data_IF_659316416395
#
_entry.id   IF_659316416395
#
_cell.length_a   1.000
_cell.length_b   1.000
_cell.length_c   1.000
_cell.angle_alpha   90.00
_cell.angle_beta   90.00
_cell.angle_gamma   90.00
#
_symmetry.space_group_name_H-M   'P 1'
#
loop_
_entity.id
_entity.type
_entity.pdbx_description
1 polymer ?
#
# COMPACT_ATOMS: atom_id res chain seq x y z
N UNK A 1 -3.43 8.07 1.61
CA UNK A 1 -2.82 7.57 1.88
C UNK A 1 -3.04 6.54 3.25
N UNK A 2 -4.36 7.02 4.23
CA UNK A 2 -4.71 5.85 5.09
C UNK A 2 -5.78 4.87 4.71
N UNK A 3 -6.20 5.24 3.83
CA UNK A 3 -7.38 4.79 3.19
C UNK A 3 -6.31 3.53 2.45
N UNK A 4 -5.77 3.92 1.36
CA UNK A 4 -4.55 2.44 1.31
C UNK A 4 -4.03 1.47 1.80
N UNK A 5 -3.43 2.13 2.80
CA UNK A 5 -3.13 1.23 3.75
C UNK A 5 -3.89 0.02 4.49
N UNK A 6 -5.62 0.70 5.16
CA UNK A 6 -6.29 0.19 5.67
C UNK A 6 -7.16 -1.09 4.27
N UNK A 7 -6.98 -0.63 3.52
CA UNK A 7 -7.48 -1.38 1.94
C UNK A 7 -6.57 -2.66 2.60
N UNK A 8 -4.98 -2.22 2.07
CA UNK A 8 -4.20 -3.22 2.05
C UNK A 8 -3.97 -4.37 3.06
N UNK A 9 -4.32 -3.74 4.13
CA UNK A 9 -3.95 -4.72 5.87
C UNK A 9 -5.19 -5.41 5.83
N UNK A 10 -6.22 -4.92 5.20
CA UNK A 10 -7.44 -5.92 5.33
C UNK A 10 -7.49 -7.15 4.26
N UNK A 11 -7.17 -6.70 2.68
CA UNK A 11 -7.23 -7.32 1.76
C UNK A 11 -6.19 -8.39 1.20
N UNK A 12 -5.11 -7.74 1.52
CA UNK A 12 -3.85 -8.56 1.66
C UNK A 12 -3.27 -8.35 0.65
N UNK A 13 -4.15 -8.00 -0.68
CA UNK A 13 -3.48 -7.44 -1.39
C UNK A 13 -3.86 -6.25 -2.52
N UNK A 14 -3.57 -5.13 -3.30
CA UNK A 14 -4.48 -4.12 -4.02
C UNK A 14 -4.12 -4.15 -5.45
N UNK A 15 -4.96 -3.96 -6.53
CA UNK A 15 -4.42 -3.20 -7.61
C UNK A 15 -4.54 -1.93 -7.68
N UNK A 16 -3.71 -1.06 -8.83
CA UNK A 16 -3.79 0.06 -8.95
C UNK A 16 -5.59 0.73 -9.40
N UNK A 17 -6.30 -0.55 -10.17
CA UNK A 17 -7.78 0.06 -10.12
C UNK A 17 -8.54 0.29 -8.95
N UNK A 18 -8.25 -1.08 -8.35
CA UNK A 18 -8.98 -0.77 -6.75
C UNK A 18 -9.01 0.30 -5.99
N UNK A 19 -7.16 0.91 -5.87
CA UNK A 19 -6.83 1.87 -5.51
C UNK A 19 -7.29 3.19 -6.20
N UNK A 20 -7.35 2.81 -7.29
CA UNK A 20 -8.09 4.23 -7.94
C UNK A 20 -9.35 4.56 -7.40
N UNK A 21 -10.11 3.37 -7.45
CA UNK A 21 -11.88 3.73 -7.32
C UNK A 21 -11.86 3.43 -5.90
N UNK A 22 -11.09 3.21 -5.11
CA UNK A 22 -11.14 3.45 -3.48
C UNK A 22 -10.44 4.69 -2.96
N UNK A 23 -9.99 5.71 -3.64
CA UNK A 23 -9.60 6.96 -3.45
C UNK A 23 -10.10 8.00 -4.52
N UNK A 24 -11.52 7.26 -5.53
CA UNK A 24 -11.92 8.75 -6.24
C UNK A 24 -10.69 9.24 -7.06
N UNK A 25 -9.68 8.55 -7.41
CA UNK A 25 -8.55 9.13 -8.41
C UNK A 25 -7.97 8.43 -9.87
N UNK A 26 -7.83 9.51 -10.63
CA UNK A 26 -7.40 8.55 -12.00
C UNK A 26 -6.18 7.57 -11.49
N UNK A 27 -6.16 6.47 -12.50
CA UNK A 27 -5.38 5.33 -12.51
C UNK A 27 -3.73 5.55 -12.28
N UNK A 28 -3.31 6.69 -13.17
CA UNK A 28 -1.88 6.98 -13.11
C UNK A 28 -1.79 7.79 -11.83
N UNK A 29 -2.66 8.16 -11.11
CA UNK A 29 -2.61 9.00 -9.37
C UNK A 29 -1.95 7.86 -8.46
N UNK A 30 -3.04 6.89 -8.73
CA UNK A 30 -3.12 5.81 -7.78
C UNK A 30 -1.41 5.05 -8.24
N UNK A 31 -1.56 4.82 -9.61
CA UNK A 31 -0.01 4.54 -9.10
C UNK A 31 1.06 4.98 -8.54
N UNK A 32 0.99 7.05 -8.99
CA UNK A 32 2.18 7.35 -8.39
C UNK A 32 2.04 6.77 -6.78
N UNK A 33 1.14 6.93 -6.23
CA UNK A 33 0.76 7.06 -4.48
C UNK A 33 1.28 5.41 -3.86
N UNK A 34 1.17 4.67 -4.81
CA UNK A 34 1.27 3.54 -4.77
C UNK A 34 2.94 3.01 -5.03
N UNK A 35 3.73 3.62 -6.12
CA UNK A 35 4.83 3.69 -6.04
C UNK A 35 5.58 4.09 -4.55
N UNK A 36 5.22 5.32 -4.16
CA UNK A 36 5.58 6.05 -3.34
C UNK A 36 5.54 5.20 -1.87
N UNK A 37 4.23 4.21 -1.95
CA UNK A 37 4.42 3.43 -0.97
C UNK A 37 5.60 2.31 -1.08
N UNK A 38 5.89 2.01 -2.20
CA UNK A 38 6.57 1.12 -2.33
C UNK A 38 8.44 1.33 -2.12
N UNK A 39 8.54 2.53 -2.36
CA UNK A 39 9.56 3.39 -1.93
C UNK A 39 9.57 3.32 -0.53
N UNK A 40 8.69 3.93 0.60
CA UNK A 40 8.83 4.19 1.62
C UNK A 40 9.00 2.47 2.22
N UNK A 41 8.65 1.71 1.63
CA UNK A 41 8.62 -0.15 2.22
C UNK A 41 7.01 -0.07 2.62
N UNK A 42 6.32 0.27 2.68
CA UNK A 42 4.69 0.03 2.96
C UNK A 42 3.92 -0.64 2.34
N UNK A 43 4.38 -1.07 0.71
CA UNK A 43 3.55 -2.32 -0.01
C UNK A 43 5.30 -2.30 -0.89
N UNK A 44 4.69 -3.82 -1.53
CA UNK A 44 5.46 -4.29 -2.18
C UNK A 44 4.95 -4.77 -3.68
N UNK A 45 5.35 -4.29 -4.66
CA UNK A 45 4.84 -4.79 -6.14
C UNK A 45 5.31 -6.43 -6.59
N UNK A 46 4.16 -6.79 -6.28
CA UNK A 46 4.46 -8.23 -7.01
C UNK A 46 4.01 -8.54 -8.67
N UNK A 47 4.06 -9.61 -8.70
CA UNK A 47 3.20 -10.00 -9.87
C UNK A 47 1.84 -8.98 -10.45
N UNK A 48 1.71 -9.23 -11.71
CA UNK A 48 0.57 -8.88 -12.31
C UNK A 48 -0.04 -7.48 -11.75
N UNK A 49 0.65 -6.72 -12.02
CA UNK A 49 0.73 -5.44 -10.75
C UNK A 49 0.00 -5.39 -9.86
N UNK A 50 -0.19 -6.01 -8.88
CA UNK A 50 -0.49 -6.42 -7.53
C UNK A 50 0.46 -5.46 -6.39
N UNK A 51 0.08 -5.00 -5.79
CA UNK A 51 0.88 -4.04 -4.78
C UNK A 51 0.06 -5.26 -3.73
N UNK A 52 1.46 -5.85 -2.47
CA UNK A 52 0.98 -6.48 -1.55
C UNK A 52 1.89 -5.72 0.31
N UNK A 53 0.95 -6.01 1.32
CA UNK A 53 1.51 -4.80 2.52
C UNK A 53 3.34 -5.41 2.58
N UNK A 54 4.12 -4.75 2.62
CA UNK A 54 5.48 -3.98 2.75
C UNK A 54 5.81 -4.58 3.89
N UNK A 55 6.78 -4.67 4.57
CA UNK A 55 7.71 -5.03 5.59
C UNK A 55 7.77 -3.98 6.36
N UNK A 56 7.52 -2.26 6.44
CA UNK A 56 7.06 -1.46 7.08
C UNK A 56 5.56 -1.45 7.98
N UNK A 57 4.75 -2.43 7.20
CA UNK A 57 3.43 -2.60 7.34
C UNK A 57 3.31 -3.53 8.52
N UNK A 58 4.17 -4.62 8.31
CA UNK A 58 4.08 -5.69 9.17
C UNK A 58 5.25 -5.64 10.37
N UNK A 59 5.86 -4.70 10.61
CA UNK A 59 6.40 -4.04 11.62
C UNK A 59 6.15 -4.07 12.56
N UNK A 60 6.45 -4.76 13.58
CA UNK A 60 5.85 -4.54 15.03
C UNK A 60 6.53 -3.17 15.20
N UNK A 61 5.41 -1.84 16.04
CA UNK A 61 6.11 -0.86 16.56
C UNK A 61 6.80 -1.78 18.02
N UNK A 62 8.11 -1.94 17.63
CA UNK A 62 8.94 -2.09 18.81
C UNK A 62 8.69 -1.00 19.36
N UNK A 63 8.06 -1.17 20.64
CA UNK A 63 7.95 -0.51 21.98
C UNK A 63 9.44 0.40 22.23
N UNK A 64 9.36 1.22 21.95
CA UNK A 64 10.59 2.34 22.63
C UNK A 64 10.65 2.01 23.98
N UNK A 65 10.95 1.07 24.73
CA UNK A 65 11.43 1.17 26.50
C UNK A 65 13.23 1.55 26.17
N UNK A 66 13.81 1.96 26.76
CA UNK A 66 13.36 2.95 28.52
C UNK A 66 13.08 3.60 28.92
#
# INVERSE_FOLDING_TARGET
MLVLVKLLGSAGSLSVREAAAALDVNPSTAQRLLATMVGDGFARQGERRRYFPGPEMVRPATASTP
#
